data_IF_854484195723
#
_entry.id   IF_854484195723
#
_cell.length_a   1.000
_cell.length_b   1.000
_cell.length_c   1.000
_cell.angle_alpha   90.00
_cell.angle_beta   90.00
_cell.angle_gamma   90.00
#
_symmetry.space_group_name_H-M   'P 1'
#
loop_
_entity.id
_entity.type
_entity.pdbx_description
1 polymer ?
#
# COMPACT_ATOMS: atom_id res chain seq x y z
N UNK A 1 12.26 -2.72 -11.30
CA UNK A 1 12.20 -4.08 -10.55
C UNK A 1 12.12 -3.27 -9.65
N UNK A 2 10.67 -3.30 -8.86
CA UNK A 2 10.09 -2.99 -7.53
C UNK A 2 10.41 -3.60 -6.24
N UNK A 3 11.54 -2.99 -5.19
CA UNK A 3 11.88 -3.71 -4.42
C UNK A 3 10.97 -3.27 -3.12
N UNK A 4 10.33 -3.95 -2.79
CA UNK A 4 9.47 -3.79 -0.89
C UNK A 4 10.17 -4.03 -0.06
N UNK A 5 9.88 -3.15 0.70
CA UNK A 5 10.35 -3.29 2.05
C UNK A 5 9.40 -3.21 3.26
N UNK A 6 9.15 -4.58 3.74
CA UNK A 6 8.54 -4.73 4.99
C UNK A 6 9.27 -4.94 5.78
N UNK A 7 9.46 -3.79 7.00
CA UNK A 7 10.33 -3.37 7.94
C UNK A 7 9.99 -4.24 8.97
N UNK A 8 10.52 -5.54 9.00
CA UNK A 8 11.65 -6.21 10.18
C UNK A 8 12.16 -7.16 9.46
N UNK A 9 13.16 -7.12 10.33
CA UNK A 9 14.78 -8.10 10.06
C UNK A 9 15.04 -8.98 9.11
N UNK A 10 16.00 -8.86 8.66
CA UNK A 10 16.25 -10.30 7.43
C UNK A 10 16.35 -11.41 8.02
N UNK A 11 14.96 -12.43 8.46
CA UNK A 11 15.09 -13.70 8.15
C UNK A 11 13.89 -13.97 6.94
N UNK A 12 14.08 -14.61 5.82
CA UNK A 12 13.40 -15.51 4.90
C UNK A 12 11.88 -15.38 5.40
N UNK A 13 10.90 -14.89 5.06
CA UNK A 13 9.98 -14.36 5.18
C UNK A 13 9.55 -15.96 4.49
N UNK A 14 8.97 -17.11 5.50
CA UNK A 14 8.51 -18.28 4.97
C UNK A 14 6.62 -17.79 4.78
N UNK A 15 6.82 -18.00 3.26
CA UNK A 15 5.73 -17.29 2.18
C UNK A 15 4.31 -17.89 3.21
N UNK A 16 3.76 -16.59 4.23
CA UNK A 16 2.45 -16.98 4.77
C UNK A 16 1.96 -15.50 3.98
N UNK A 17 2.62 -14.30 3.13
CA UNK A 17 2.25 -13.31 2.60
C UNK A 17 1.27 -13.68 1.26
N UNK A 18 0.01 -12.93 1.07
CA UNK A 18 -0.33 -12.88 -0.04
C UNK A 18 -0.02 -11.69 -0.86
N UNK A 19 0.68 -11.72 -1.81
CA UNK A 19 1.03 -10.77 -2.78
C UNK A 19 -0.02 -10.53 -3.79
N UNK A 20 -0.45 -9.19 -4.28
CA UNK A 20 -1.31 -9.32 -5.55
C UNK A 20 -0.81 -8.40 -6.49
N UNK A 21 -0.57 -8.39 -7.67
CA UNK A 21 -0.24 -7.84 -8.25
C UNK A 21 -1.22 -6.86 -9.19
N UNK A 22 -0.78 -5.54 -8.99
CA UNK A 22 -1.89 -4.59 -9.66
C UNK A 22 -2.57 -4.15 -10.81
N UNK A 23 -1.25 -4.91 -12.07
CA UNK A 23 -1.54 -4.88 -13.35
C UNK A 23 -3.25 -5.62 -13.57
N UNK A 24 -3.73 -6.97 -13.30
CA UNK A 24 -4.85 -7.15 -12.65
C UNK A 24 -5.94 -6.16 -12.78
N UNK A 25 -5.53 -5.51 -11.97
CA UNK A 25 -6.57 -4.23 -11.37
C UNK A 25 -6.32 -2.80 -12.03
N UNK A 26 -5.75 -2.59 -13.31
CA UNK A 26 -5.52 -1.76 -14.19
C UNK A 26 -4.29 -0.73 -13.56
N UNK A 27 -3.53 -0.92 -12.62
CA UNK A 27 -2.99 -0.32 -11.60
C UNK A 27 -1.51 -0.93 -12.20
N UNK A 28 -0.18 -0.23 -12.11
CA UNK A 28 1.27 -0.57 -11.91
C UNK A 28 1.69 -0.63 -10.41
N UNK A 29 1.87 -1.97 -9.99
CA UNK A 29 2.69 -1.57 -8.39
C UNK A 29 2.19 -2.79 -8.03
N UNK A 30 2.18 -3.28 -6.48
CA UNK A 30 2.01 -4.17 -5.60
C UNK A 30 1.41 -4.27 -4.54
N UNK A 31 0.63 -4.89 -3.71
CA UNK A 31 0.06 -5.40 -2.50
C UNK A 31 0.74 -6.23 -2.12
N UNK A 32 1.10 -5.84 -0.51
CA UNK A 32 1.28 -6.82 0.27
C UNK A 32 0.42 -6.84 1.19
N UNK A 33 -0.36 -8.07 1.41
CA UNK A 33 -1.39 -8.46 3.09
C UNK A 33 -0.29 -9.57 3.75
N UNK A 34 -0.37 -8.64 5.34
CA UNK A 34 -0.11 -9.26 6.58
C UNK A 34 -0.48 -8.67 7.24
N UNK A 35 -0.55 -9.31 8.42
CA UNK A 35 -1.43 -9.15 9.85
C UNK A 35 -2.61 -8.04 9.77
N UNK A 36 -3.84 -9.06 8.48
CA UNK A 36 -4.70 -8.03 8.48
C UNK A 36 -4.91 -6.61 8.22
N UNK A 37 -3.62 -6.78 7.70
CA UNK A 37 -3.17 -5.05 7.03
C UNK A 37 -2.94 -5.33 5.09
N UNK A 38 -3.24 -4.16 4.32
CA UNK A 38 -2.94 -4.05 3.40
C UNK A 38 -2.36 -2.99 3.12
N UNK A 39 -0.49 -3.60 2.79
CA UNK A 39 0.36 -2.40 2.68
C UNK A 39 0.75 -2.58 1.48
N UNK A 40 0.11 -1.03 0.63
CA UNK A 40 0.53 -0.70 -0.33
C UNK A 40 2.08 0.56 -1.03
N UNK A 41 3.26 -0.55 -0.81
CA UNK A 41 4.17 0.42 -1.31
C UNK A 41 4.67 1.15 -2.17
N UNK A 42 3.94 0.85 -3.11
CA UNK A 42 3.91 1.51 -4.43
C UNK A 42 2.67 1.49 -5.51
N UNK A 43 1.85 2.40 -5.81
CA UNK A 43 1.14 2.45 -6.82
C UNK A 43 0.91 3.51 -7.78
N UNK A 44 0.66 3.39 -9.05
CA UNK A 44 0.47 3.97 -9.94
C UNK A 44 -0.91 4.33 -11.04
N UNK A 45 -1.52 4.67 -10.64
CA UNK A 45 -2.82 4.44 -11.13
C UNK A 45 -3.33 4.98 -12.87
N UNK A 46 -3.41 3.79 -13.74
CA UNK A 46 -3.30 4.44 -15.01
C UNK A 46 -4.91 5.27 -15.63
N UNK A 47 -4.72 5.35 -16.83
CA UNK A 47 -5.79 6.30 -17.31
C UNK A 47 -7.25 5.12 -17.35
N UNK A 48 -8.50 5.91 -16.75
CA UNK A 48 -9.48 5.08 -16.99
C UNK A 48 -9.85 4.40 -15.29
N UNK A 49 -8.62 4.48 -14.62
CA UNK A 49 -8.84 3.28 -13.16
C UNK A 49 -9.02 4.85 -11.91
N UNK A 50 -9.35 4.38 -10.55
CA UNK A 50 -9.49 4.89 -9.61
C UNK A 50 -8.83 4.39 -8.66
N UNK A 51 -7.96 4.51 -7.54
CA UNK A 51 -7.89 4.14 -6.49
C UNK A 51 -8.91 3.59 -5.55
N UNK A 52 -10.21 3.88 -6.05
CA UNK A 52 -11.10 3.51 -5.10
C UNK A 52 -11.72 1.96 -5.83
N UNK A 53 -12.13 2.09 -6.89
CA UNK A 53 -11.98 0.83 -7.83
C UNK A 53 -10.89 -0.20 -7.16
N UNK A 54 -9.36 -0.15 -7.06
CA UNK A 54 -8.77 -1.14 -6.45
C UNK A 54 -9.16 -1.89 -5.20
N UNK A 55 -8.83 -0.89 -4.60
CA UNK A 55 -8.84 -0.55 -3.28
C UNK A 55 -10.36 -1.73 -2.78
N UNK A 56 -11.50 -1.14 -3.62
CA UNK A 56 -12.84 -1.98 -3.22
C UNK A 56 -12.99 -3.53 -3.63
N UNK A 57 -12.16 -3.62 -4.41
CA UNK A 57 -12.20 -5.12 -5.65
C UNK A 57 -11.26 -5.56 -4.21
N UNK A 58 -10.05 -5.25 -3.43
CA UNK A 58 -8.99 -5.92 -2.46
C UNK A 58 -9.56 -6.31 -1.21
N UNK A 59 -10.07 -5.31 -0.67
CA UNK A 59 -10.99 -5.02 0.37
C UNK A 59 -12.55 -6.72 -0.02
N UNK A 60 -13.11 -6.57 -1.07
CA UNK A 60 -14.25 -7.31 -1.07
C UNK A 60 -13.56 -8.70 -1.32
N UNK A 61 -12.56 -8.61 -1.56
CA UNK A 61 -11.80 -10.00 -1.58
C UNK A 61 -11.28 -10.58 -1.00
N UNK A 62 -10.38 -9.95 0.13
CA UNK A 62 -9.88 -9.89 1.60
C UNK A 62 -10.17 -9.76 2.55
N UNK A 63 -11.41 -8.96 2.83
CA UNK A 63 -12.17 -8.34 3.66
C UNK A 63 -11.44 -7.53 4.34
N UNK A 64 -10.42 -7.66 4.40
CA UNK A 64 -9.56 -6.19 4.90
C UNK A 64 -9.55 -4.55 4.61
N UNK A 65 -9.80 -4.18 5.63
CA UNK A 65 -9.83 -2.47 5.29
C UNK A 65 -8.63 -1.50 6.01
N UNK A 66 -7.71 -2.03 6.38
CA UNK A 66 -6.57 -1.46 6.84
C UNK A 66 -5.98 -1.44 6.06
N UNK A 67 -5.03 -0.29 5.33
CA UNK A 67 -4.47 -0.10 4.31
C UNK A 67 -2.97 0.66 5.13
N UNK A 68 -2.06 0.38 4.99
CA UNK A 68 -1.14 1.35 5.06
C UNK A 68 0.04 1.35 3.63
N UNK A 69 0.04 2.89 3.25
CA UNK A 69 0.91 3.25 2.10
C UNK A 69 2.00 3.84 2.32
N UNK A 70 3.22 3.39 1.92
CA UNK A 70 4.51 3.51 2.33
C UNK A 70 4.67 4.24 1.12
N UNK A 71 5.25 5.81 1.09
CA UNK A 71 5.35 6.59 -0.07
C UNK A 71 6.20 7.52 -0.35
N UNK A 72 5.93 7.66 -1.54
CA UNK A 72 6.19 8.77 -2.08
C UNK A 72 4.91 9.18 -2.71
N UNK A 73 4.04 9.22 -1.92
CA UNK A 73 2.36 9.47 -2.45
C UNK A 73 2.54 10.88 -2.91
N UNK A 74 2.23 11.10 -4.11
CA UNK A 74 2.36 12.37 -3.95
C UNK A 74 1.14 13.59 -3.85
N UNK A 75 1.53 14.74 -3.55
CA UNK A 75 0.14 15.61 -3.03
C UNK A 75 -1.03 15.38 -3.18
N UNK A 76 -1.41 15.09 -4.35
CA UNK A 76 -2.01 14.85 -4.76
C UNK A 76 -2.91 14.15 -4.51
N UNK A 77 -2.30 12.69 -4.61
CA UNK A 77 -2.50 11.10 -4.23
C UNK A 77 -3.32 11.32 -2.98
N UNK A 78 -2.45 12.06 -2.07
CA UNK A 78 -2.34 12.08 -0.53
C UNK A 78 -3.81 12.79 -0.01
N UNK A 79 -4.12 14.03 -1.35
CA UNK A 79 -5.50 14.92 -0.93
C UNK A 79 -6.60 14.26 -1.02
N UNK A 80 -6.81 12.70 -1.99
CA UNK A 80 -7.59 12.21 -1.98
C UNK A 80 -8.04 10.97 -1.66
N UNK A 81 -7.07 10.81 -0.02
CA UNK A 81 -7.18 9.96 0.56
C UNK A 81 -8.49 10.36 2.36
N UNK A 82 -9.50 9.66 2.06
CA UNK A 82 -9.93 10.21 3.35
C UNK A 82 -9.88 9.30 4.42
N UNK A 83 -10.38 9.53 5.63
CA UNK A 83 -10.11 8.71 6.91
C UNK A 83 -8.86 8.32 7.36
N UNK A 84 -7.84 9.32 7.00
CA UNK A 84 -6.47 8.99 7.62
C UNK A 84 -6.20 9.16 8.94
N UNK A 85 -5.91 7.39 9.72
CA UNK A 85 -6.05 7.45 11.04
C UNK A 85 -4.52 7.74 11.53
N UNK A 86 -3.13 7.20 10.87
CA UNK A 86 -1.52 8.03 11.59
C UNK A 86 -1.09 8.07 10.33
N UNK A 87 -0.34 9.06 10.33
CA UNK A 87 0.92 9.52 9.59
C UNK A 87 2.16 9.44 10.28
N UNK A 88 2.91 8.59 9.92
CA UNK A 88 4.91 8.29 10.40
C UNK A 88 5.56 8.92 9.73
N UNK A 89 6.65 9.35 9.75
CA UNK A 89 8.12 8.54 9.48
C UNK A 89 9.15 7.73 9.58
N UNK A 90 9.60 6.50 8.94
CA UNK A 90 10.72 5.85 9.02
C UNK A 90 11.99 6.03 8.37
N UNK A 91 13.36 6.32 9.32
CA UNK A 91 14.60 6.24 8.53
C UNK A 91 14.39 5.02 7.83
N UNK A 92 14.81 4.90 6.65
CA UNK A 92 15.02 3.61 5.41
C UNK A 92 16.40 3.64 5.91
N UNK A 93 17.25 2.75 6.26
CA UNK A 93 18.89 2.68 6.56
C UNK A 93 19.17 2.31 4.83
N UNK A 94 18.50 1.29 3.89
CA UNK A 94 18.60 1.01 2.54
C UNK A 94 18.64 2.04 1.77
N UNK A 95 17.07 3.41 1.89
CA UNK A 95 17.13 4.12 0.92
C UNK A 95 17.56 5.32 1.58
N UNK A 96 18.85 5.53 2.61
CA UNK A 96 19.61 6.49 3.26
C UNK A 96 18.37 7.82 3.42
N UNK A 97 16.95 7.90 3.18
CA UNK A 97 16.04 8.47 3.83
C UNK A 97 14.70 8.11 4.61
N UNK A 98 13.53 9.04 4.81
CA UNK A 98 12.60 9.01 5.56
C UNK A 98 11.33 8.34 4.76
N UNK A 99 10.80 7.24 4.82
CA UNK A 99 10.04 7.16 4.24
C UNK A 99 8.86 7.30 5.03
N UNK A 100 7.98 8.42 4.36
CA UNK A 100 6.30 8.73 5.16
C UNK A 100 5.71 7.37 5.06
N UNK A 101 4.55 7.28 5.28
CA UNK A 101 3.14 5.78 6.02
C UNK A 101 2.46 6.66 6.10
N UNK A 102 1.50 6.08 5.39
CA UNK A 102 -0.02 6.70 5.76
C UNK A 102 -1.21 5.94 5.98
N UNK A 103 -1.78 5.69 7.52
CA UNK A 103 -2.52 4.48 7.61
C UNK A 103 -4.25 4.95 7.26
N UNK A 104 -5.05 4.54 6.39
CA UNK A 104 -5.89 4.68 6.13
C UNK A 104 -6.94 3.42 7.01
N UNK A 105 -8.33 3.78 7.46
CA UNK A 105 -9.39 2.82 7.08
C UNK A 105 -10.17 3.00 6.11
N UNK A 106 -10.03 1.86 4.88
CA UNK A 106 -10.80 1.73 3.85
C UNK A 106 -12.44 2.19 4.37
N UNK A 107 -12.75 2.90 3.52
CA UNK A 107 -14.37 3.35 3.93
C UNK A 107 -15.62 2.61 2.10
N UNK A 108 -14.49 2.51 1.19
CA UNK A 108 -15.23 3.02 -0.13
C UNK A 108 -15.71 3.70 -0.69
N UNK A 109 -15.09 5.11 -0.60
CA UNK A 109 -15.13 6.76 -0.59
C UNK A 109 -14.91 7.39 -2.03
#
# INVERSE_FOLDING_TARGET
MAIVYVVENREEIEMKDKHIDLVDYGAWGYVIIKDNTIFCPAIMITEGHTMKDIFDKIVKETGIKKIIFSSVISPMLRAKLKNIKKEWAEYSELHKDYINFIEVEWKGE
#
